data_IF_995789548131
#
_entry.id   IF_995789548131
#
_cell.length_a   1.000
_cell.length_b   1.000
_cell.length_c   1.000
_cell.angle_alpha   90.00
_cell.angle_beta   90.00
_cell.angle_gamma   90.00
#
_symmetry.space_group_name_H-M   'P 1'
#
loop_
_entity.id
_entity.type
_entity.pdbx_description
1 polymer ?
#
# COMPACT_ATOMS: atom_id res chain seq x y z
N UNK A 1 12.73 -33.06 -25.09
CA UNK A 1 12.64 -32.18 -25.45
C UNK A 1 11.24 -31.28 -25.50
N UNK A 2 10.50 -31.08 -24.34
CA UNK A 2 9.06 -30.33 -24.53
C UNK A 2 9.33 -29.38 -25.12
N UNK A 3 8.60 -29.17 -26.24
CA UNK A 3 8.59 -27.78 -27.09
C UNK A 3 7.41 -26.52 -25.71
N UNK A 4 8.59 -25.22 -25.53
CA UNK A 4 7.82 -24.41 -25.03
C UNK A 4 6.78 -23.44 -25.39
N UNK A 5 5.61 -23.71 -25.42
CA UNK A 5 4.57 -22.70 -26.04
C UNK A 5 4.93 -21.69 -26.15
N UNK A 6 4.15 -20.68 -27.20
CA UNK A 6 4.57 -19.24 -27.76
C UNK A 6 3.90 -18.72 -26.30
N UNK A 7 4.53 -17.58 -25.62
CA UNK A 7 4.05 -16.69 -24.38
C UNK A 7 2.56 -16.00 -24.81
N UNK A 8 1.78 -15.28 -23.86
CA UNK A 8 0.79 -14.33 -24.92
C UNK A 8 1.66 -12.66 -25.06
N UNK A 9 0.88 -12.58 -26.07
CA UNK A 9 1.26 -11.46 -26.66
C UNK A 9 2.11 -9.98 -26.08
N UNK A 10 1.13 -10.28 -24.83
CA UNK A 10 1.64 -9.26 -23.62
C UNK A 10 2.97 -9.57 -23.00
N UNK A 11 3.26 -10.55 -22.31
CA UNK A 11 4.17 -10.82 -22.14
C UNK A 11 5.76 -11.44 -23.16
N UNK A 12 5.44 -11.58 -24.46
CA UNK A 12 6.35 -11.40 -25.49
C UNK A 12 7.03 -10.31 -25.60
N UNK A 13 6.10 -9.40 -25.73
CA UNK A 13 6.72 -7.78 -25.72
C UNK A 13 7.57 -7.83 -24.24
N UNK A 14 6.86 -8.14 -22.99
CA UNK A 14 8.28 -7.91 -21.74
C UNK A 14 8.98 -8.67 -21.93
N UNK A 15 9.05 -9.76 -22.47
CA UNK A 15 10.34 -10.36 -22.76
C UNK A 15 11.47 -9.82 -23.86
N UNK A 16 10.57 -9.45 -24.59
CA UNK A 16 11.64 -8.13 -25.47
C UNK A 16 12.42 -7.36 -25.01
N UNK A 17 11.56 -6.70 -23.93
CA UNK A 17 11.72 -5.51 -23.69
C UNK A 17 13.02 -5.50 -22.36
N UNK A 18 12.75 -6.97 -21.56
CA UNK A 18 14.04 -7.33 -20.90
C UNK A 18 14.43 -7.22 -21.33
N UNK A 19 14.87 -8.42 -21.89
CA UNK A 19 16.19 -8.95 -22.39
C UNK A 19 16.68 -8.37 -24.20
N UNK A 20 15.96 -7.82 -24.90
CA UNK A 20 15.97 -7.25 -25.96
C UNK A 20 16.58 -8.57 -26.75
N UNK A 21 15.34 -9.50 -27.02
CA UNK A 21 15.43 -10.50 -27.59
C UNK A 21 13.63 -11.05 -27.80
N UNK A 22 13.59 -11.64 -28.92
CA UNK A 22 11.92 -11.88 -29.34
C UNK A 22 11.79 -12.93 -28.89
N UNK A 23 10.92 -13.77 -28.54
CA UNK A 23 10.48 -15.34 -27.85
C UNK A 23 11.16 -16.51 -28.76
N UNK A 24 11.05 -16.39 -30.08
CA UNK A 24 11.42 -16.66 -30.93
C UNK A 24 13.44 -17.38 -31.03
N UNK A 25 13.80 -16.02 -30.58
CA UNK A 25 14.63 -16.17 -30.18
C UNK A 25 15.39 -16.92 -29.13
N UNK A 26 14.25 -16.89 -27.75
CA UNK A 26 14.86 -17.89 -26.72
C UNK A 26 14.24 -19.28 -27.05
N UNK A 27 13.91 -19.25 -28.47
CA UNK A 27 13.65 -21.29 -28.48
C UNK A 27 11.93 -21.27 -28.20
N UNK A 28 11.34 -20.50 -28.49
CA UNK A 28 9.80 -20.64 -28.27
C UNK A 28 9.46 -20.39 -29.91
N UNK A 29 8.46 -21.45 -30.20
CA UNK A 29 7.85 -21.37 -31.42
C UNK A 29 6.56 -20.54 -32.10
N UNK A 30 6.82 -19.84 -32.71
CA UNK A 30 5.71 -18.49 -33.00
C UNK A 30 4.74 -18.97 -33.86
N UNK A 31 3.62 -18.79 -33.06
CA UNK A 31 2.46 -19.09 -33.67
C UNK A 31 2.02 -18.85 -35.34
N UNK A 32 1.33 -19.85 -36.12
CA UNK A 32 1.40 -19.60 -37.63
C UNK A 32 0.43 -17.81 -37.99
N UNK A 33 1.21 -17.20 -38.76
CA UNK A 33 0.61 -16.04 -39.01
C UNK A 33 1.00 -14.80 -37.51
N UNK A 34 2.32 -15.20 -37.01
CA UNK A 34 2.77 -14.46 -36.14
C UNK A 34 3.79 -13.18 -36.57
N UNK A 35 3.71 -11.71 -36.68
CA UNK A 35 4.11 -11.15 -37.20
C UNK A 35 5.21 -9.94 -35.93
N UNK A 36 6.40 -9.70 -35.69
CA UNK A 36 7.27 -9.13 -35.43
C UNK A 36 6.22 -8.08 -34.79
N UNK A 37 5.90 -7.45 -34.31
CA UNK A 37 5.44 -6.08 -33.71
C UNK A 37 6.45 -4.73 -34.60
N UNK A 38 6.61 -4.08 -36.23
CA UNK A 38 7.52 -3.08 -36.30
C UNK A 38 7.46 -2.30 -35.11
N UNK A 39 8.92 -1.57 -34.54
CA UNK A 39 9.16 -0.59 -33.45
C UNK A 39 8.54 0.43 -33.89
N UNK A 40 7.14 1.17 -33.10
CA UNK A 40 6.29 2.31 -33.11
C UNK A 40 7.44 2.98 -32.79
N UNK A 41 7.53 4.09 -33.76
CA UNK A 41 8.30 5.60 -33.76
C UNK A 41 7.60 6.15 -32.43
N UNK A 42 8.58 6.57 -31.22
CA UNK A 42 7.76 7.05 -30.35
C UNK A 42 6.60 8.24 -30.51
N UNK A 43 5.27 7.94 -30.27
CA UNK A 43 4.92 8.78 -29.94
C UNK A 43 5.00 9.26 -27.99
N UNK A 44 5.39 10.76 -27.44
CA UNK A 44 5.85 10.83 -26.48
C UNK A 44 4.99 10.45 -25.45
N UNK A 45 4.76 10.03 -24.79
CA UNK A 45 4.43 9.26 -23.19
C UNK A 45 5.18 9.39 -22.53
N UNK A 46 5.24 10.34 -21.42
CA UNK A 46 6.63 10.02 -20.35
C UNK A 46 6.69 8.82 -19.63
N UNK A 47 7.38 8.11 -20.23
CA UNK A 47 8.31 7.03 -19.97
C UNK A 47 9.48 7.09 -18.80
N UNK A 48 9.11 6.63 -17.42
CA UNK A 48 10.65 7.22 -16.61
C UNK A 48 12.05 6.00 -18.03
N UNK A 49 12.65 7.06 -18.13
CA UNK A 49 13.80 6.06 -19.40
C UNK A 49 14.45 5.74 -17.98
N UNK A 50 14.87 4.08 -18.08
CA UNK A 50 16.01 3.47 -17.44
C UNK A 50 17.18 3.54 -18.38
N UNK A 51 17.83 4.64 -18.35
CA UNK A 51 19.20 5.20 -18.31
C UNK A 51 20.40 3.93 -18.51
N UNK A 52 20.00 3.06 -19.45
CA UNK A 52 21.19 1.99 -18.87
C UNK A 52 22.37 2.55 -19.55
N UNK A 53 23.17 3.07 -18.48
CA UNK A 53 24.55 3.43 -18.70
C UNK A 53 25.19 2.21 -18.87
N UNK A 54 25.44 2.05 -19.85
CA UNK A 54 26.99 1.15 -20.79
C UNK A 54 27.79 1.50 -20.46
N UNK A 55 28.28 1.75 -19.04
CA UNK A 55 29.59 1.78 -18.63
C UNK A 55 30.62 0.77 -19.02
N UNK A 56 31.33 1.11 -20.26
CA UNK A 56 32.45 0.52 -20.79
C UNK A 56 33.18 0.32 -19.55
N UNK A 57 33.65 -0.73 -19.74
CA UNK A 57 34.86 -1.90 -18.20
C UNK A 57 35.63 -0.98 -18.76
N UNK A 58 35.94 0.11 -17.87
CA UNK A 58 37.65 0.56 -17.11
C UNK A 58 37.37 -0.15 -15.82
N UNK A 59 38.00 -1.24 -15.90
CA UNK A 59 38.82 -1.86 -14.40
C UNK A 59 38.82 -0.65 -13.53
N UNK A 60 38.19 -0.54 -12.84
CA UNK A 60 38.51 0.69 -11.27
C UNK A 60 39.64 -0.07 -10.77
N UNK A 61 41.06 0.10 -10.55
CA UNK A 61 41.89 -0.22 -9.54
C UNK A 61 41.18 -0.15 -8.12
N UNK A 62 41.46 -0.40 -7.35
CA UNK A 62 40.64 0.29 -6.23
C UNK A 62 39.91 1.33 -5.59
N UNK A 63 39.17 2.12 -6.04
CA UNK A 63 39.18 3.30 -5.38
C UNK A 63 38.78 2.93 -4.04
N UNK A 64 39.72 4.22 -3.60
CA UNK A 64 39.44 4.57 -2.24
C UNK A 64 37.92 4.37 -1.61
N UNK A 65 37.52 3.74 -0.61
CA UNK A 65 36.17 3.42 -0.29
C UNK A 65 35.50 5.01 0.12
N UNK A 66 34.88 5.31 -0.48
CA UNK A 66 34.11 6.57 -0.18
C UNK A 66 33.55 7.02 0.62
N UNK A 67 34.28 6.60 1.88
CA UNK A 67 33.80 7.75 2.96
C UNK A 67 31.55 7.86 3.16
N UNK A 68 31.63 7.16 3.43
CA UNK A 68 29.93 7.44 3.41
C UNK A 68 29.85 8.72 4.52
N UNK A 69 29.34 9.35 4.87
CA UNK A 69 29.13 10.31 6.17
C UNK A 69 27.87 10.03 6.88
N UNK A 70 28.36 9.75 8.37
CA UNK A 70 27.09 8.70 8.92
C UNK A 70 25.76 10.08 9.02
N UNK A 71 26.04 11.38 9.18
CA UNK A 71 24.95 12.34 9.16
C UNK A 71 23.55 12.24 7.61
N UNK A 72 24.49 11.68 6.99
CA UNK A 72 22.97 11.10 5.54
C UNK A 72 22.40 10.29 6.17
N UNK A 73 22.02 9.46 7.55
CA UNK A 73 21.35 8.66 7.64
C UNK A 73 20.04 9.99 8.51
N UNK A 74 20.49 10.71 9.49
CA UNK A 74 19.78 11.87 9.97
C UNK A 74 19.38 12.30 9.24
N UNK A 75 19.66 13.00 7.53
CA UNK A 75 19.10 13.70 6.85
C UNK A 75 18.21 13.39 6.15
N UNK A 76 18.43 11.92 5.73
CA UNK A 76 17.24 11.03 5.28
C UNK A 76 16.11 10.65 6.05
N UNK A 77 16.12 10.65 7.48
CA UNK A 77 15.40 10.93 8.00
C UNK A 77 14.30 11.79 8.33
N UNK A 78 15.31 12.58 8.27
CA UNK A 78 14.62 14.41 8.26
C UNK A 78 13.44 14.39 6.96
N UNK A 79 14.21 14.55 5.70
CA UNK A 79 13.63 14.33 4.24
C UNK A 79 12.01 13.26 4.37
N UNK A 80 12.15 11.98 5.38
CA UNK A 80 10.91 11.36 5.32
C UNK A 80 9.95 11.45 5.97
N UNK A 81 10.24 12.51 7.21
CA UNK A 81 9.49 12.85 8.12
C UNK A 81 8.73 14.39 7.40
N UNK A 82 9.34 14.60 5.88
CA UNK A 82 8.69 15.82 5.04
C UNK A 82 7.97 15.09 4.27
N UNK A 83 8.19 13.92 4.00
CA UNK A 83 7.27 13.21 2.77
C UNK A 83 5.73 12.35 3.23
N UNK A 84 6.05 12.60 4.99
CA UNK A 84 4.92 11.52 5.46
C UNK A 84 4.08 13.11 5.95
N UNK A 85 4.59 14.32 6.30
CA UNK A 85 3.28 14.94 6.43
C UNK A 85 2.96 15.73 4.77
N UNK A 86 3.77 15.51 3.24
CA UNK A 86 3.40 16.22 2.13
C UNK A 86 2.19 15.08 1.89
N UNK A 87 2.52 13.82 2.16
CA UNK A 87 1.76 12.21 1.98
C UNK A 87 -0.42 12.82 2.33
N UNK A 88 -0.03 13.84 3.61
CA UNK A 88 -1.43 14.04 3.82
C UNK A 88 -2.03 15.19 3.05
N UNK A 89 -1.40 16.28 2.61
CA UNK A 89 -1.37 17.10 1.40
C UNK A 89 -1.86 16.77 0.19
N UNK A 90 -0.60 16.20 -0.04
CA UNK A 90 -0.22 16.30 -1.96
C UNK A 90 -1.07 14.33 -2.23
N UNK A 91 -1.36 13.85 -3.61
CA UNK A 91 -1.91 12.76 -3.88
C UNK A 91 -0.48 11.80 -4.03
N UNK A 92 -0.93 10.94 -3.95
CA UNK A 92 0.51 9.43 -4.50
C UNK A 92 1.36 9.88 -5.77
N UNK A 93 0.38 10.47 -6.67
CA UNK A 93 0.83 10.73 -8.03
C UNK A 93 2.17 11.56 -8.08
N UNK A 94 2.14 12.83 -7.35
CA UNK A 94 3.34 13.97 -6.73
C UNK A 94 4.21 13.38 -6.27
N UNK A 95 4.17 12.60 -5.34
CA UNK A 95 5.35 12.11 -4.06
C UNK A 95 5.97 10.74 -4.76
N UNK A 96 5.28 9.67 -5.55
CA UNK A 96 5.91 8.62 -5.65
C UNK A 96 7.43 8.87 -6.56
N UNK A 97 7.22 10.07 -7.65
CA UNK A 97 8.58 9.92 -8.54
C UNK A 97 9.63 10.69 -7.31
N UNK A 98 9.36 11.77 -6.73
CA UNK A 98 10.81 11.92 -5.52
C UNK A 98 10.98 11.19 -4.67
N UNK A 99 10.02 10.59 -3.85
CA UNK A 99 10.72 9.79 -2.68
C UNK A 99 11.26 8.39 -3.43
N UNK A 100 11.41 7.34 -4.69
CA UNK A 100 11.64 6.87 -5.77
C UNK A 100 13.28 6.78 -5.77
N UNK A 101 13.39 8.37 -6.12
CA UNK A 101 14.53 9.21 -6.30
C UNK A 101 15.64 8.73 -5.22
N UNK A 102 14.96 9.28 -3.82
CA UNK A 102 15.88 9.30 -3.08
C UNK A 102 15.78 8.30 -2.36
N UNK A 103 14.92 6.61 -3.07
CA UNK A 103 15.34 5.58 -2.28
C UNK A 103 16.72 5.02 -3.04
N UNK A 104 16.49 5.23 -4.27
CA UNK A 104 18.08 5.00 -5.27
C UNK A 104 19.07 5.81 -4.91
N UNK A 105 19.08 6.86 -4.65
CA UNK A 105 20.15 7.53 -3.73
C UNK A 105 20.41 6.50 -2.40
N UNK A 106 19.67 6.21 -1.53
CA UNK A 106 20.46 5.72 -0.12
C UNK A 106 20.79 4.29 -0.83
N UNK A 107 20.23 3.32 -1.86
CA UNK A 107 20.55 2.13 -2.06
C UNK A 107 21.83 2.46 -2.61
N UNK A 108 22.76 3.37 -3.84
CA UNK A 108 23.48 3.52 -3.75
C UNK A 108 24.53 3.91 -2.62
N UNK A 109 24.40 4.83 -1.76
CA UNK A 109 25.05 5.03 -0.77
C UNK A 109 25.41 3.86 0.12
N UNK A 110 24.06 2.59 0.28
CA UNK A 110 24.37 1.27 0.94
C UNK A 110 25.35 0.56 0.01
N UNK A 111 26.06 0.60 -0.95
CA UNK A 111 26.49 -0.22 -1.66
C UNK A 111 28.02 0.31 -1.60
N UNK A 112 28.30 1.63 -0.90
CA UNK A 112 29.56 2.29 -0.63
C UNK A 112 30.04 1.68 0.88
N UNK A 113 29.11 2.74 1.94
CA UNK A 113 28.90 2.30 3.29
C UNK A 113 29.35 0.67 4.23
N UNK A 114 29.86 1.21 5.02
CA UNK A 114 30.54 0.24 5.74
C UNK A 114 29.77 -0.17 7.55
N UNK A 115 29.67 -1.21 8.36
CA UNK A 115 29.31 -0.99 9.36
C UNK A 115 28.35 -0.46 9.81
N UNK A 116 28.10 0.47 11.17
CA UNK A 116 26.88 1.17 11.64
C UNK A 116 26.10 1.88 10.36
N UNK A 117 27.07 2.83 9.43
CA UNK A 117 26.76 3.95 8.60
C UNK A 117 25.49 2.67 7.41
N UNK A 118 26.19 1.94 7.20
CA UNK A 118 25.61 0.74 6.06
C UNK A 118 24.39 0.15 6.84
N UNK A 119 24.38 -0.14 8.51
CA UNK A 119 23.23 -0.64 8.96
C UNK A 119 21.93 0.51 8.92
N UNK A 120 22.56 1.64 9.47
CA UNK A 120 21.96 2.92 9.71
C UNK A 120 21.03 3.02 8.15
N UNK A 121 21.53 3.16 6.93
CA UNK A 121 21.32 3.63 5.79
C UNK A 121 20.11 2.79 5.37
N UNK A 122 20.37 0.94 5.52
CA UNK A 122 19.56 0.13 5.06
C UNK A 122 18.53 0.49 5.93
N UNK A 123 18.11 0.58 7.25
CA UNK A 123 17.20 1.11 8.02
C UNK A 123 15.89 2.08 7.69
N UNK A 124 16.92 3.15 6.94
CA UNK A 124 16.43 4.30 5.98
C UNK A 124 16.01 3.85 5.08
N UNK A 125 16.42 3.14 4.18
CA UNK A 125 16.13 2.90 2.81
C UNK A 125 14.88 1.92 3.16
N UNK A 126 14.63 0.83 4.08
CA UNK A 126 13.54 0.41 4.01
C UNK A 126 12.07 1.16 4.37
N UNK A 127 12.27 2.26 5.37
CA UNK A 127 11.21 3.30 5.54
C UNK A 127 10.95 3.68 4.24
N UNK A 128 11.94 3.92 3.39
CA UNK A 128 11.34 4.52 1.88
C UNK A 128 11.32 3.92 0.99
N UNK A 129 11.11 2.92 0.75
CA UNK A 129 10.91 1.59 -0.18
C UNK A 129 9.31 1.48 0.62
N UNK A 130 9.15 1.22 1.88
CA UNK A 130 7.96 0.54 2.99
C UNK A 130 6.65 2.38 2.15
N UNK A 131 7.14 3.69 2.01
CA UNK A 131 6.55 4.49 1.43
C UNK A 131 6.35 4.45 0.28
N UNK A 132 7.41 4.28 -0.82
CA UNK A 132 6.87 4.29 -1.95
C UNK A 132 5.61 3.19 -2.66
N UNK A 133 6.01 1.90 -1.67
CA UNK A 133 4.88 0.87 -1.46
C UNK A 133 3.65 1.09 -0.88
N UNK A 134 3.37 2.10 0.02
CA UNK A 134 2.29 2.99 0.58
C UNK A 134 1.34 3.95 -1.01
N UNK A 135 2.39 4.62 -1.85
CA UNK A 135 1.81 5.38 -2.28
C UNK A 135 1.63 4.79 -3.67
N UNK A 136 1.94 3.81 -4.37
CA UNK A 136 1.31 3.17 -4.92
C UNK A 136 -0.04 2.40 -4.41
N UNK A 137 -0.08 2.05 -3.73
CA UNK A 137 -1.10 1.38 -2.61
C UNK A 137 -1.87 2.41 -2.62
N UNK A 138 -2.04 3.42 -2.46
CA UNK A 138 -2.94 4.47 -2.35
C UNK A 138 -3.35 4.90 -4.24
N UNK A 139 -2.31 4.88 -4.87
CA UNK A 139 -2.77 5.64 -6.24
C UNK A 139 -3.85 3.99 -6.74
N UNK A 140 -3.43 2.93 -6.36
CA UNK A 140 -4.90 1.67 -6.85
C UNK A 140 -3.82 0.59 -7.36
N UNK A 141 -2.29 0.90 -7.86
CA UNK A 141 -1.22 0.01 -8.30
C UNK A 141 -0.93 -0.85 -7.20
N UNK A 142 -1.86 -1.76 -6.97
CA UNK A 142 -1.30 -3.37 -6.58
C UNK A 142 -0.17 -3.52 -6.50
N UNK A 143 0.06 -3.91 -8.00
CA UNK A 143 1.20 -4.96 -8.42
C UNK A 143 2.61 -3.90 -8.11
N UNK A 144 2.71 -2.84 -8.58
CA UNK A 144 3.78 -2.25 -7.63
C UNK A 144 4.13 -1.83 -6.39
N UNK A 145 2.68 -1.46 -5.72
CA UNK A 145 2.84 -2.01 -4.22
C UNK A 145 3.41 -3.09 -3.86
N UNK A 146 3.14 -4.34 -4.13
CA UNK A 146 3.57 -5.57 -4.20
C UNK A 146 4.85 -5.65 -3.84
N UNK A 147 5.42 -5.04 -5.10
CA UNK A 147 7.19 -4.87 -5.65
C UNK A 147 8.06 -4.42 -4.85
N UNK A 148 7.06 -2.86 -4.10
CA UNK A 148 8.07 -2.13 -3.47
C UNK A 148 8.04 -3.01 -1.82
N UNK A 149 6.82 -3.16 -1.39
CA UNK A 149 6.72 -4.23 0.05
C UNK A 149 7.85 -5.70 0.03
N UNK A 150 7.77 -5.78 -1.32
CA UNK A 150 8.95 -7.14 -1.63
C UNK A 150 10.32 -6.59 -1.09
N UNK A 151 10.44 -5.30 -2.06
CA UNK A 151 12.08 -4.75 -1.77
C UNK A 151 12.39 -4.07 -0.25
N UNK A 152 10.88 -3.80 0.58
CA UNK A 152 11.22 -3.66 1.77
C UNK A 152 11.92 -4.63 2.49
N UNK A 153 10.84 -5.90 2.33
CA UNK A 153 11.24 -6.62 3.13
C UNK A 153 12.64 -7.92 3.20
N UNK A 154 12.88 -7.31 1.21
CA UNK A 154 14.73 -7.80 1.22
C UNK A 154 15.89 -6.76 2.26
N UNK A 155 15.38 -5.77 2.13
CA UNK A 155 16.31 -4.32 2.91
C UNK A 155 16.46 -4.80 4.44
N UNK A 156 14.82 -5.13 4.59
CA UNK A 156 14.80 -5.38 6.41
C UNK A 156 15.64 -6.99 6.77
N UNK A 157 15.44 -8.13 5.84
CA UNK A 157 16.53 -8.80 5.96
C UNK A 157 17.76 -8.56 5.80
N UNK A 158 18.29 -8.11 4.95
CA UNK A 158 19.54 -7.28 4.70
C UNK A 158 20.36 -6.33 5.96
N UNK A 159 19.27 -6.27 6.87
CA UNK A 159 19.25 -5.16 8.08
C UNK A 159 19.90 -6.20 9.38
N UNK A 160 19.30 -7.36 8.98
CA UNK A 160 19.40 -7.97 10.53
C UNK A 160 18.65 -7.00 11.73
N UNK A 161 17.97 -6.34 11.36
CA UNK A 161 17.11 -5.83 12.51
C UNK A 161 16.06 -6.50 12.43
N UNK A 162 15.06 -7.21 13.57
CA UNK A 162 14.12 -7.91 13.81
C UNK A 162 12.47 -7.20 13.40
N UNK A 163 12.79 -5.83 14.40
CA UNK A 163 11.41 -5.51 14.46
C UNK A 163 11.53 -4.73 12.97
N UNK A 164 12.23 -4.57 12.03
CA UNK A 164 12.17 -3.98 11.14
C UNK A 164 11.51 -5.17 9.54
N UNK A 165 12.10 -6.21 10.59
CA UNK A 165 11.74 -7.31 9.26
C UNK A 165 9.88 -7.86 9.69
N UNK A 166 9.87 -7.67 10.91
CA UNK A 166 8.62 -7.74 11.49
C UNK A 166 7.81 -6.73 11.06
N UNK A 167 7.76 -5.74 10.82
CA UNK A 167 7.38 -4.53 9.92
C UNK A 167 6.81 -4.95 8.74
N UNK A 168 7.95 -5.49 7.84
CA UNK A 168 8.08 -5.26 6.53
C UNK A 168 7.01 -6.84 6.03
N UNK A 169 6.58 -7.67 6.90
CA UNK A 169 5.51 -8.62 7.10
C UNK A 169 4.16 -8.16 7.18
N UNK A 170 4.13 -7.04 7.89
CA UNK A 170 2.75 -6.59 7.86
C UNK A 170 2.59 -5.58 7.34
N UNK A 171 3.65 -5.15 6.22
CA UNK A 171 3.53 -4.34 5.38
C UNK A 171 3.06 -4.96 3.82
N UNK A 172 3.64 -6.12 3.92
CA UNK A 172 3.42 -7.39 2.73
C UNK A 172 1.64 -7.84 3.03
N UNK A 173 1.78 -8.03 4.45
CA UNK A 173 0.32 -8.27 4.70
C UNK A 173 -0.70 -7.43 4.46
N UNK A 174 -0.92 -5.79 4.06
CA UNK A 174 -1.31 -4.53 3.81
C UNK A 174 -1.95 -4.94 2.73
N UNK A 175 -0.90 -5.45 1.52
CA UNK A 175 -1.48 -5.27 0.25
C UNK A 175 -2.35 -6.43 0.06
N UNK A 176 -1.84 -7.83 0.87
CA UNK A 176 -2.47 -9.04 0.82
C UNK A 176 -4.03 -8.70 1.33
N UNK A 177 -4.01 -7.79 2.04
CA UNK A 177 -5.50 -6.95 2.33
C UNK A 177 -6.68 -6.61 1.52
N UNK A 178 -6.17 -5.60 0.20
CA UNK A 178 -6.73 -5.08 -0.34
C UNK A 178 -6.47 -6.04 -1.66
N UNK A 179 -5.81 -6.89 -1.66
CA UNK A 179 -6.09 -8.02 -3.13
C UNK A 179 -7.51 -9.69 -2.25
N UNK A 180 -8.13 -9.30 -0.89
CA UNK A 180 -9.01 -10.32 -0.42
C UNK A 180 -8.14 -11.82 -0.06
N UNK A 181 -6.98 -11.46 -0.12
CA UNK A 181 -6.36 -13.00 0.56
C UNK A 181 -6.07 -12.98 1.73
N UNK A 182 -7.38 -13.05 2.78
CA UNK A 182 -7.66 -12.91 4.04
C UNK A 182 -6.32 -14.01 4.74
N UNK A 183 -6.48 -15.84 4.17
CA UNK A 183 -5.42 -16.49 4.76
C UNK A 183 -3.87 -15.96 4.32
N UNK A 184 -3.48 -15.16 3.53
CA UNK A 184 -2.18 -14.81 2.80
C UNK A 184 -2.04 -13.98 4.24
N UNK A 185 -2.96 -13.11 4.46
CA UNK A 185 -2.82 -12.03 5.73
C UNK A 185 -2.79 -12.50 7.04
N UNK A 186 -3.52 -13.23 7.32
CA UNK A 186 -2.94 -14.28 8.67
C UNK A 186 -1.70 -14.72 8.82
N UNK A 187 -1.18 -15.72 7.71
CA UNK A 187 0.31 -16.53 7.86
C UNK A 187 0.81 -15.47 8.30
N UNK A 188 1.29 -14.42 7.31
CA UNK A 188 2.33 -13.45 7.38
C UNK A 188 1.80 -12.34 8.73
N UNK A 189 1.32 -12.19 9.63
CA UNK A 189 1.06 -11.08 10.58
C UNK A 189 1.67 -12.22 11.80
N UNK A 190 0.95 -13.82 11.77
CA UNK A 190 1.66 -14.70 12.64
C UNK A 190 2.78 -14.87 12.34
N UNK A 191 3.66 -15.00 11.09
CA UNK A 191 5.18 -15.12 10.98
C UNK A 191 5.65 -13.52 11.48
N UNK A 192 5.13 -12.89 11.40
CA UNK A 192 5.89 -11.69 12.47
C UNK A 192 5.80 -11.69 14.01
N UNK A 193 4.81 -12.22 14.37
CA UNK A 193 4.28 -12.66 16.03
C UNK A 193 4.89 -13.19 16.74
N UNK A 194 5.66 -14.02 15.94
CA UNK A 194 6.47 -15.74 16.47
C UNK A 194 7.54 -14.97 17.19
N UNK A 195 8.16 -13.59 16.91
CA UNK A 195 9.10 -13.05 18.01
C UNK A 195 8.26 -12.25 18.68
N UNK A 196 8.57 -12.58 20.11
CA UNK A 196 8.08 -12.02 20.86
C UNK A 196 8.67 -10.54 21.60
N UNK A 197 9.57 -10.69 21.22
CA UNK A 197 10.29 -9.26 21.60
C UNK A 197 10.37 -8.44 20.79
N UNK A 198 9.73 -8.06 19.78
CA UNK A 198 9.18 -6.98 18.61
C UNK A 198 9.04 -5.84 19.63
N UNK A 199 8.85 -4.85 19.28
CA UNK A 199 8.56 -3.52 19.75
C UNK A 199 7.27 -3.43 20.21
N UNK A 200 6.27 -3.01 20.93
CA UNK A 200 5.10 -3.23 21.04
C UNK A 200 4.21 -2.42 19.73
N UNK A 201 4.35 -1.21 19.09
CA UNK A 201 4.60 -0.49 17.47
C UNK A 201 3.95 -1.97 16.60
N UNK A 202 5.08 -2.73 16.02
CA UNK A 202 5.23 -3.33 14.91
C UNK A 202 3.63 -4.75 15.72
N UNK A 203 3.86 -5.16 16.91
CA UNK A 203 3.09 -6.00 17.32
C UNK A 203 1.64 -5.98 17.38
N UNK A 204 1.12 -4.61 17.74
CA UNK A 204 -0.16 -4.03 17.63
C UNK A 204 -0.72 -3.69 15.85
N UNK A 205 0.67 -3.55 15.54
CA UNK A 205 0.23 -3.61 13.54
C UNK A 205 0.06 -4.94 13.13
N UNK A 206 0.98 -6.32 13.78
CA UNK A 206 0.63 -7.15 12.84
C UNK A 206 -0.69 -7.66 13.63
N UNK A 207 -1.55 -7.44 14.74
CA UNK A 207 -2.11 -7.74 15.34
C UNK A 207 -3.31 -7.04 14.48
N UNK A 208 -4.09 -5.88 14.52
CA UNK A 208 -4.67 -5.22 14.08
C UNK A 208 -4.73 -5.52 12.30
N UNK A 209 -3.67 -5.67 11.71
CA UNK A 209 -3.63 -6.61 10.50
C UNK A 209 -4.23 -8.22 10.16
N UNK A 210 -3.59 -9.09 11.15
CA UNK A 210 -4.20 -9.96 10.92
C UNK A 210 -5.80 -9.92 11.66
N UNK A 211 -6.26 -9.14 12.61
CA UNK A 211 -7.86 -9.31 12.19
C UNK A 211 -8.15 -8.41 11.03
N UNK A 212 -7.87 -8.01 10.64
CA UNK A 212 -8.08 -7.58 8.76
C UNK A 212 -8.54 -8.68 8.32
N UNK A 213 -7.13 -9.73 8.25
CA UNK A 213 -7.31 -10.80 7.42
C UNK A 213 -8.83 -11.85 8.04
N UNK A 214 -8.44 -11.79 9.81
CA UNK A 214 -9.90 -13.00 10.07
C UNK A 214 -11.11 -12.25 9.44
N UNK A 215 -11.11 -11.02 9.26
CA UNK A 215 -12.14 -10.49 8.60
C UNK A 215 -12.55 -10.69 7.51
N UNK A 216 -11.92 -10.87 6.47
CA UNK A 216 -12.24 -11.28 5.20
C UNK A 216 -12.35 -12.69 5.31
N UNK A 217 -11.71 -13.75 6.26
CA UNK A 217 -12.54 -14.81 6.30
C UNK A 217 -13.53 -15.24 7.00
N UNK A 218 -14.33 -14.37 7.51
CA UNK A 218 -15.26 -14.61 8.56
C UNK A 218 -15.07 -15.00 9.70
N UNK A 219 -14.25 -14.74 10.30
CA UNK A 219 -14.28 -14.95 11.89
C UNK A 219 -14.34 -14.01 13.03
N UNK A 220 -15.05 -13.41 13.13
CA UNK A 220 -15.45 -12.29 14.37
C UNK A 220 -14.67 -12.68 15.37
N UNK A 221 -14.61 -14.09 16.04
CA UNK A 221 -14.14 -14.23 17.31
C UNK A 221 -12.63 -13.71 17.65
N UNK A 222 -12.16 -14.22 16.10
CA UNK A 222 -10.27 -13.91 15.72
C UNK A 222 -10.39 -12.06 16.01
N UNK A 223 -11.16 -11.77 14.83
CA UNK A 223 -11.24 -9.85 15.28
C UNK A 223 -11.47 -9.35 16.19
N UNK A 224 -12.47 -9.67 17.09
CA UNK A 224 -12.26 -9.56 18.59
C UNK A 224 -11.55 -9.10 19.43
N UNK A 225 -10.71 -10.62 19.67
CA UNK A 225 -9.87 -10.60 20.54
C UNK A 225 -8.63 -10.30 20.18
N UNK A 226 -8.07 -9.86 18.65
CA UNK A 226 -7.26 -9.20 18.20
C UNK A 226 -6.94 -8.00 18.57
N UNK A 227 -8.14 -7.71 18.47
CA UNK A 227 -8.29 -6.12 18.85
C UNK A 227 -8.12 -5.38 19.81
N UNK A 228 -8.55 -6.57 20.83
CA UNK A 228 -8.51 -6.08 22.11
C UNK A 228 -6.94 -6.74 23.23
N UNK A 229 -6.30 -7.10 22.69
CA UNK A 229 -4.90 -7.68 22.70
C UNK A 229 -3.87 -6.51 22.60
N UNK A 230 -4.39 -6.10 20.58
CA UNK A 230 -3.97 -4.64 20.38
C UNK A 230 -3.91 -3.14 21.53
N UNK A 231 -5.46 -3.28 21.83
CA UNK A 231 -5.81 -2.22 23.00
C UNK A 231 -5.01 -2.15 24.16
N UNK A 232 -4.51 -3.14 24.66
CA UNK A 232 -3.39 -3.40 26.03
C UNK A 232 -2.61 -2.91 25.89
N UNK A 233 -2.41 -3.20 24.50
CA UNK A 233 -0.79 -2.92 23.91
C UNK A 233 -0.39 -1.09 23.49
N UNK A 234 -1.38 -0.55 22.76
CA UNK A 234 -1.39 0.37 22.26
C UNK A 234 -1.13 1.51 23.56
N UNK A 235 -0.98 1.18 24.88
CA UNK A 235 -0.79 2.34 25.23
C UNK A 235 0.63 2.71 26.04
N UNK A 236 1.84 1.51 25.15
CA UNK A 236 3.39 0.74 25.44
C UNK A 236 4.19 1.35 24.19
N UNK A 237 3.03 1.88 22.96
CA UNK A 237 3.43 2.17 21.75
C UNK A 237 4.58 3.37 21.84
N UNK A 238 5.45 3.18 21.70
CA UNK A 238 6.70 4.19 21.28
C UNK A 238 6.23 4.72 19.51
N UNK A 239 5.61 6.14 19.58
CA UNK A 239 6.06 6.99 18.41
C UNK A 239 6.87 7.52 17.40
N UNK A 240 8.35 7.34 18.47
CA UNK A 240 9.80 7.79 17.86
C UNK A 240 10.13 6.92 16.81
N UNK A 241 9.94 5.89 16.83
CA UNK A 241 10.08 4.75 15.31
C UNK A 241 9.93 4.99 13.75
N UNK A 242 11.00 5.70 13.06
CA UNK A 242 11.04 6.45 12.11
C UNK A 242 10.08 5.75 10.74
N UNK A 243 9.94 4.86 10.73
CA UNK A 243 8.94 3.39 9.97
C UNK A 243 7.77 3.36 10.52
N UNK A 244 7.11 3.20 9.92
CA UNK A 244 5.19 2.60 10.37
C UNK A 244 4.75 4.22 11.51
N UNK A 245 4.26 4.90 10.09
CA UNK A 245 3.30 6.51 11.10
C UNK A 245 2.15 5.80 11.01
N UNK A 246 1.40 4.47 10.53
CA UNK A 246 -0.01 3.94 10.10
C UNK A 246 -0.45 3.83 11.75
N UNK A 247 0.60 3.26 13.01
CA UNK A 247 0.19 2.88 14.10
C UNK A 247 0.54 3.85 15.12
N UNK A 248 -0.61 4.94 15.45
CA UNK A 248 -0.12 5.62 16.56
C UNK A 248 -1.23 5.93 17.78
N UNK A 249 -0.41 6.68 18.82
CA UNK A 249 -1.18 6.19 20.16
C UNK A 249 -2.26 7.42 20.01
N UNK A 250 -2.99 7.08 19.11
CA UNK A 250 -4.43 8.52 18.90
C UNK A 250 -5.76 7.86 19.23
N UNK A 251 -6.31 8.72 20.08
CA UNK A 251 -8.22 7.71 20.44
C UNK A 251 -8.39 7.81 19.43
N UNK A 252 -9.36 6.18 19.38
CA UNK A 252 -9.70 5.89 18.25
C UNK A 252 -8.97 4.99 17.22
N UNK A 253 -7.89 4.89 17.22
CA UNK A 253 -6.88 4.24 16.05
C UNK A 253 -7.44 2.49 16.02
N UNK A 254 -7.67 1.79 16.99
CA UNK A 254 -8.09 0.76 17.05
C UNK A 254 -9.64 0.85 16.52
N UNK A 255 -10.37 1.69 17.31
CA UNK A 255 -11.67 1.47 16.57
C UNK A 255 -11.55 1.56 14.95
N UNK A 256 -11.27 2.18 14.54
CA UNK A 256 -10.91 2.46 12.85
C UNK A 256 -11.08 1.09 12.42
N UNK A 257 -10.06 0.29 13.11
CA UNK A 257 -9.54 -0.92 12.81
C UNK A 257 -11.09 -1.81 12.71
N UNK A 258 -11.31 -1.89 14.37
CA UNK A 258 -12.74 -2.50 14.73
C UNK A 258 -13.78 -2.62 13.91
N UNK A 259 -14.34 -1.30 13.60
CA UNK A 259 -14.96 -1.01 12.46
C UNK A 259 -14.88 -0.94 10.78
N UNK A 260 -14.20 -1.15 10.47
CA UNK A 260 -13.75 -1.47 8.77
C UNK A 260 -13.88 -3.13 9.04
N UNK A 261 -13.42 -3.87 10.03
CA UNK A 261 -13.43 -5.07 10.12
C UNK A 261 -14.76 -5.72 10.35
N UNK A 262 -15.53 -5.11 11.01
CA UNK A 262 -17.27 -5.51 11.30
C UNK A 262 -18.14 -5.38 10.00
N UNK A 263 -17.63 -3.82 9.27
CA UNK A 263 -18.17 -3.94 8.17
C UNK A 263 -18.17 -5.05 6.76
N UNK A 264 -16.75 -5.38 6.62
CA UNK A 264 -16.78 -6.63 6.26
C UNK A 264 -17.17 -7.73 6.55
N UNK A 265 -17.54 -8.27 8.08
CA UNK A 265 -17.99 -9.23 7.87
C UNK A 265 -19.74 -9.01 8.24
N UNK A 266 -20.52 -8.10 7.74
CA UNK A 266 -21.80 -7.55 7.78
C UNK A 266 -22.40 -7.22 8.89
N UNK A 267 -21.39 -7.03 9.61
CA UNK A 267 -22.30 -6.52 11.07
C UNK A 267 -22.46 -5.01 10.67
N UNK A 268 -23.67 -4.58 10.17
CA UNK A 268 -23.85 -2.91 9.95
C UNK A 268 -23.44 -2.82 11.25
N UNK A 269 -24.66 -2.76 11.98
CA UNK A 269 -25.14 -1.58 12.77
C UNK A 269 -24.21 -1.24 14.07
N UNK A 270 -23.34 -2.49 13.95
CA UNK A 270 -22.11 -2.45 15.27
C UNK A 270 -20.86 -1.46 13.82
N UNK A 271 -20.74 -1.40 13.00
CA UNK A 271 -19.76 -0.86 12.61
C UNK A 271 -20.47 0.93 12.13
N UNK A 272 -21.59 0.95 12.18
CA UNK A 272 -21.65 2.52 11.94
C UNK A 272 -22.06 3.25 13.16
N UNK A 273 -22.15 2.51 14.57
CA UNK A 273 -22.13 2.77 15.83
C UNK A 273 -20.73 3.33 15.95
N UNK A 274 -19.47 2.85 15.80
CA UNK A 274 -18.23 2.98 16.04
C UNK A 274 -17.74 3.74 14.87
N UNK A 275 -18.67 3.40 13.47
CA UNK A 275 -18.18 4.58 12.55
C UNK A 275 -18.37 6.31 12.94
N UNK A 276 -19.68 6.71 13.52
CA UNK A 276 -20.18 7.72 14.32
C UNK A 276 -19.07 8.48 15.14
N UNK A 277 -19.03 7.38 16.28
CA UNK A 277 -17.97 8.25 17.27
C UNK A 277 -15.76 8.12 16.54
N UNK A 278 -15.99 7.78 15.62
CA UNK A 278 -14.59 7.42 15.28
C UNK A 278 -14.39 9.01 14.25
N UNK A 279 -15.75 9.40 13.51
CA UNK A 279 -15.59 10.36 12.63
C UNK A 279 -15.40 12.41 13.08
N UNK A 280 -16.26 11.96 14.51
CA UNK A 280 -15.86 13.06 15.52
C UNK A 280 -14.44 13.06 16.03
N UNK A 281 -13.42 12.18 16.11
CA UNK A 281 -12.16 12.58 16.68
C UNK A 281 -11.45 12.52 15.44
N UNK A 282 -11.67 12.29 13.84
CA UNK A 282 -10.98 12.89 12.84
C UNK A 282 -10.32 14.34 13.02
N UNK A 283 -9.47 14.67 12.94
CA UNK A 283 -9.03 16.30 12.62
C UNK A 283 -8.92 16.27 11.34
N UNK A 284 -9.51 18.21 11.07
CA UNK A 284 -9.62 18.63 9.98
C UNK A 284 -8.65 18.32 8.59
N UNK A 285 -7.59 17.85 9.29
CA UNK A 285 -6.58 17.87 8.26
C UNK A 285 -6.30 16.43 7.63
N UNK A 286 -6.53 15.68 8.34
CA UNK A 286 -6.55 13.95 7.83
C UNK A 286 -8.17 13.52 6.88
N UNK A 287 -8.04 15.20 5.87
CA UNK A 287 -9.07 14.96 4.61
C UNK A 287 -9.16 13.41 4.31
N UNK A 288 -8.21 13.23 3.01
CA UNK A 288 -8.21 12.16 2.69
C UNK A 288 -8.49 10.26 3.65
N UNK A 289 -7.91 10.69 4.73
CA UNK A 289 -8.66 9.55 5.67
C UNK A 289 -9.95 9.57 5.92
N UNK A 290 -10.41 10.96 6.10
CA UNK A 290 -11.93 11.19 6.56
C UNK A 290 -12.71 10.82 5.37
N UNK A 291 -12.55 11.17 4.18
CA UNK A 291 -13.03 10.59 2.81
C UNK A 291 -13.09 8.85 2.99
N UNK A 292 -12.02 8.49 3.21
CA UNK A 292 -12.01 6.86 3.25
C UNK A 292 -12.81 6.37 4.08
N UNK A 293 -13.02 6.96 5.93
CA UNK A 293 -14.02 6.89 6.62
C UNK A 293 -15.10 6.65 6.41
N UNK A 294 -15.45 8.19 5.76
CA UNK A 294 -16.98 7.95 5.10
C UNK A 294 -17.34 7.30 4.14
N UNK A 295 -16.38 6.87 3.19
CA UNK A 295 -17.23 5.95 2.18
C UNK A 295 -17.35 4.38 3.00
N UNK A 296 -16.60 4.14 3.96
CA UNK A 296 -17.05 3.02 4.90
C UNK A 296 -17.89 3.13 6.07
N UNK A 297 -18.23 3.96 6.23
CA UNK A 297 -19.53 4.48 7.22
C UNK A 297 -20.67 4.18 6.51
N UNK A 298 -20.59 4.88 5.44
CA UNK A 298 -21.75 4.91 4.04
C UNK A 298 -22.28 3.41 3.71
N UNK A 299 -21.10 2.52 3.81
CA UNK A 299 -20.84 0.82 3.69
C UNK A 299 -21.45 0.44 4.89
N UNK A 300 -21.36 0.30 5.91
CA UNK A 300 -21.64 0.09 6.99
C UNK A 300 -23.33 0.44 7.63
N UNK A 301 -23.78 1.89 7.17
CA UNK A 301 -25.46 1.85 7.20
C UNK A 301 -25.86 1.65 6.04
N UNK A 302 -25.85 0.97 5.35
CA UNK A 302 -25.89 -0.28 3.91
C UNK A 302 -26.12 -1.26 4.42
N UNK A 303 -25.21 -1.82 5.09
CA UNK A 303 -25.23 -3.10 5.79
C UNK A 303 -26.09 -3.17 6.82
N UNK A 304 -26.62 -1.73 7.65
CA UNK A 304 -27.55 -1.63 8.37
C UNK A 304 -29.18 -1.98 8.20
N UNK A 305 -29.25 -1.76 6.35
CA UNK A 305 -30.35 -1.57 5.78
C UNK A 305 -31.11 -0.21 5.89
N UNK A 306 -29.81 0.87 6.13
CA UNK A 306 -30.24 2.29 6.09
C UNK A 306 -29.79 3.19 5.10
N UNK A 307 -30.48 2.81 3.77
CA UNK A 307 -29.77 3.01 2.36
C UNK A 307 -30.07 4.46 2.28
N UNK A 308 -30.82 5.29 2.73
CA UNK A 308 -31.36 6.46 2.63
C UNK A 308 -29.84 7.51 3.42
N UNK A 309 -29.46 7.01 4.46
CA UNK A 309 -28.33 7.42 5.61
C UNK A 309 -27.09 7.10 5.11
N UNK A 310 -26.79 5.78 4.36
CA UNK A 310 -25.71 5.58 3.12
C UNK A 310 -25.42 6.61 2.59
N UNK A 311 -26.74 7.59 1.50
CA UNK A 311 -25.86 8.08 0.35
C UNK A 311 -25.96 9.41 0.62
N UNK A 312 -26.76 10.00 1.98
CA UNK A 312 -26.57 11.41 2.58
C UNK A 312 -25.18 11.60 2.75
N UNK A 313 -24.57 10.12 3.58
CA UNK A 313 -22.73 10.01 4.06
C UNK A 313 -22.36 10.11 2.77
N UNK A 314 -22.26 9.09 1.99
CA UNK A 314 -21.43 8.91 0.49
C UNK A 314 -21.21 10.76 -0.33
N UNK A 315 -22.33 11.46 -0.26
CA UNK A 315 -22.29 12.58 -0.72
C UNK A 315 -21.10 13.61 -0.05
N UNK A 316 -20.61 13.47 1.06
CA UNK A 316 -19.53 14.11 1.32
C UNK A 316 -17.96 13.33 1.34
N UNK A 317 -18.40 11.96 1.23
CA UNK A 317 -16.76 11.06 0.33
C UNK A 317 -16.74 11.53 -0.97
N UNK A 318 -17.96 11.39 -1.50
CA UNK A 318 -17.67 11.61 -2.91
C UNK A 318 -17.23 12.74 -3.15
N UNK A 319 -17.47 14.32 -2.73
CA UNK A 319 -16.73 15.45 -2.53
C UNK A 319 -15.28 15.31 -2.67
N UNK A 320 -15.15 14.91 -1.31
CA UNK A 320 -13.91 14.56 -1.11
C UNK A 320 -13.03 13.74 -1.92
N UNK A 321 -13.36 12.82 -2.67
CA UNK A 321 -13.04 11.82 -3.81
C UNK A 321 -12.39 12.37 -5.09
N UNK A 322 -13.47 13.47 -5.35
CA UNK A 322 -13.51 14.37 -6.97
C UNK A 322 -12.20 15.31 -6.32
N UNK A 323 -11.98 15.67 -5.21
CA UNK A 323 -11.40 16.95 -5.01
C UNK A 323 -9.81 16.12 -4.62
N UNK A 324 -9.46 15.17 -4.12
CA UNK A 324 -8.30 14.28 -4.09
C UNK A 324 -7.69 13.40 -5.07
N UNK A 325 -8.74 13.04 -5.92
CA UNK A 325 -8.19 12.04 -6.97
C UNK A 325 -8.10 10.68 -6.65
N UNK A 326 -8.28 10.28 -4.99
CA UNK A 326 -7.59 9.43 -4.23
C UNK A 326 -8.87 8.25 -4.82
N UNK A 327 -7.87 6.83 -5.61
CA UNK A 327 -8.02 5.63 -5.96
C UNK A 327 -8.13 4.77 -4.71
N UNK A 328 -7.59 5.04 -3.54
CA UNK A 328 -8.38 4.04 -2.57
C UNK A 328 -9.95 4.74 -2.46
N UNK A 329 -10.28 5.89 -2.00
CA UNK A 329 -11.78 6.26 -1.88
C UNK A 329 -12.56 5.44 -2.81
N UNK A 330 -12.27 5.94 -3.98
CA UNK A 330 -13.08 4.92 -5.81
C UNK A 330 -13.15 3.75 -5.21
N UNK A 331 -12.30 2.58 -4.76
CA UNK A 331 -12.14 1.78 -4.00
C UNK A 331 -13.34 1.40 -3.00
N UNK A 332 -13.09 2.13 -2.05
CA UNK A 332 -14.64 2.00 -0.95
C UNK A 332 -15.50 2.42 -1.67
N UNK A 333 -15.54 3.31 -2.22
CA UNK A 333 -17.13 3.43 -3.10
C UNK A 333 -17.66 2.54 -3.77
N UNK A 334 -16.81 1.41 -4.30
CA UNK A 334 -17.00 1.08 -5.30
C UNK A 334 -17.61 -0.46 -4.43
N UNK A 335 -17.18 -0.42 -3.25
CA UNK A 335 -17.90 -1.54 -2.29
C UNK A 335 -19.24 -0.68 -1.47
N UNK A 336 -19.34 0.52 -1.55
CA UNK A 336 -20.54 0.96 -1.26
C UNK A 336 -21.87 0.44 -2.04
N UNK A 337 -21.15 0.77 -3.51
CA UNK A 337 -22.22 0.27 -4.72
C UNK A 337 -22.78 -0.84 -5.02
N UNK A 338 -21.50 -1.48 -4.27
CA UNK A 338 -22.21 -3.51 -4.44
C UNK A 338 -22.79 -3.55 -3.29
N UNK A 339 -23.20 -3.20 -2.00
CA UNK A 339 -23.64 -3.08 -0.79
C UNK A 339 -24.83 -2.77 -0.98
N UNK A 340 -25.13 -1.58 -1.92
CA UNK A 340 -26.16 -1.24 -2.43
C UNK A 340 -27.24 -1.25 -3.51
N UNK A 341 -26.57 -2.62 -4.09
CA UNK A 341 -27.55 -3.24 -5.29
C UNK A 341 -28.79 -3.55 -4.65
N UNK A 342 -29.15 -4.08 -3.54
CA UNK A 342 -31.01 -4.70 -3.46
C UNK A 342 -31.60 -3.26 -3.45
N UNK A 343 -30.87 -1.64 -3.59
CA UNK A 343 -32.08 -0.53 -3.81
C UNK A 343 -31.33 -0.07 -5.01
N UNK A 344 -31.08 -0.68 -5.74
CA UNK A 344 -30.46 -0.40 -7.24
C UNK A 344 -31.56 0.38 -7.90
N UNK A 345 -32.60 -0.40 -8.23
CA UNK A 345 -34.00 0.29 -9.23
C UNK A 345 -34.57 1.49 -8.26
N UNK A 346 -34.59 1.29 -6.77
CA UNK A 346 -35.23 2.32 -5.64
C UNK A 346 -34.74 3.89 -6.15
N UNK A 347 -35.56 4.79 -6.05
CA UNK A 347 -35.22 6.43 -6.30
C UNK A 347 -33.72 6.96 -5.31
N UNK A 348 -33.42 5.95 -4.04
CA UNK A 348 -32.52 5.91 -3.62
C UNK A 348 -31.04 5.30 -4.38
N UNK A 349 -31.20 4.24 -4.71
CA UNK A 349 -30.08 3.87 -5.57
C UNK A 349 -30.05 4.62 -6.96
N UNK A 350 -30.76 4.82 -7.52
CA UNK A 350 -30.64 5.77 -8.83
C UNK A 350 -29.85 7.66 -8.19
N UNK A 351 -30.34 7.68 -6.81
CA UNK A 351 -29.33 8.76 -6.33
C UNK A 351 -27.62 8.46 -6.49
N UNK A 352 -27.60 7.36 -5.68
CA UNK A 352 -26.40 6.94 -5.30
C UNK A 352 -25.53 6.47 -6.84
N UNK A 353 -26.12 5.93 -7.90
CA UNK A 353 -25.61 6.28 -9.37
C UNK A 353 -25.34 7.44 -9.78
N UNK A 354 -26.30 8.22 -9.06
CA UNK A 354 -25.97 9.82 -9.73
C UNK A 354 -24.84 10.47 -9.31
N UNK A 355 -24.71 10.34 -7.74
CA UNK A 355 -23.57 11.26 -7.30
C UNK A 355 -22.20 10.34 -7.72
N UNK A 356 -22.07 9.06 -7.87
CA UNK A 356 -20.87 8.23 -8.48
C UNK A 356 -19.98 8.37 -9.49
N UNK A 357 -21.33 8.64 -10.53
CA UNK A 357 -20.76 9.05 -12.10
C UNK A 357 -20.21 10.41 -11.60
N UNK A 358 -19.91 11.37 -10.89
CA UNK A 358 -19.04 12.52 -10.79
C UNK A 358 -17.07 12.12 -10.18
N UNK A 359 -17.60 10.69 -9.91
CA UNK A 359 -16.42 10.81 -9.18
C UNK A 359 -15.31 9.51 -10.60
N UNK A 360 -16.30 9.21 -11.89
CA UNK A 360 -15.77 8.43 -12.89
C UNK A 360 -15.20 9.70 -14.10
N UNK A 361 -16.11 10.83 -14.17
CA UNK A 361 -15.49 11.56 -14.88
C UNK A 361 -14.37 12.26 -14.79
N UNK A 362 -13.99 12.90 -13.79
CA UNK A 362 -12.75 13.17 -13.15
C UNK A 362 -11.61 12.37 -12.89
N UNK A 363 -11.06 11.44 -14.23
CA UNK A 363 -10.41 10.49 -13.70
C UNK A 363 -9.30 10.53 -15.25
#
# INVERSE_FOLDING_TARGET
MGQRGWPPEATAIVLHDALGRWPEELGFQPPVGWIRPEAHQEADVNRPTFVSVTAAALVPGPTAAQHVDPALISYFQEQLEGHYRADMLLGPHDLIGTVSAQYQLIDKLVRSAQGETRSGLLRVGAAYAALVGWLYQDAGDLGAASFWRGITQEIAARSRDRHLFGYSLVNLAQVRTDLGDGYGVIDLCEAALVDDRLFPKVRVMAMQQQAHGASLVGDRTAVDRLIDVADDLISRVDDDLPWGNACRRTPGYLEVQRATCYGRLGLGREAESLWSQVLDAVPATARRDRGVYLARHATAAAGAREPEQAVDIARAAVEIAVETGSARMRRELGILEKAMRPWHDAPVGRDLAGILASVNEGS
#
